data_IF_151444070221
#
_entry.id   IF_151444070221
#
_cell.length_a   1.000
_cell.length_b   1.000
_cell.length_c   1.000
_cell.angle_alpha   90.00
_cell.angle_beta   90.00
_cell.angle_gamma   90.00
#
_symmetry.space_group_name_H-M   'P 1'
#
loop_
_entity.id
_entity.type
_entity.pdbx_description
1 polymer ?
#
# COMPACT_ATOMS: atom_id res chain seq x y z
N UNK A 1 26.76 40.22 -22.06
CA UNK A 1 26.26 39.57 -20.99
C UNK A 1 25.39 38.60 -21.13
N UNK A 2 25.67 37.79 -21.90
CA UNK A 2 24.56 36.29 -21.87
C UNK A 2 24.84 35.35 -20.29
N UNK A 3 23.85 35.46 -19.67
CA UNK A 3 23.90 34.01 -18.47
C UNK A 3 23.77 32.78 -18.68
N UNK A 4 24.58 31.96 -18.59
CA UNK A 4 24.74 30.21 -19.15
C UNK A 4 24.57 29.81 -17.67
N UNK A 5 23.34 30.18 -17.51
CA UNK A 5 22.82 29.16 -16.49
C UNK A 5 22.55 27.37 -17.55
N UNK A 6 24.11 26.84 -16.93
CA UNK A 6 24.25 25.85 -17.24
C UNK A 6 23.19 24.79 -16.62
N UNK A 7 21.44 24.25 -17.03
CA UNK A 7 21.11 23.56 -15.94
C UNK A 7 21.45 22.31 -15.87
N UNK A 8 22.58 21.97 -14.54
CA UNK A 8 23.13 20.65 -14.68
C UNK A 8 21.97 19.36 -14.64
N UNK A 9 21.86 18.56 -15.91
CA UNK A 9 20.74 17.41 -15.65
C UNK A 9 20.60 17.11 -14.48
N UNK A 10 19.32 16.91 -14.21
CA UNK A 10 19.00 16.42 -13.02
C UNK A 10 19.61 14.89 -12.38
N UNK A 11 20.34 15.24 -11.40
CA UNK A 11 20.91 13.74 -10.71
C UNK A 11 19.92 12.71 -10.57
N UNK A 12 20.23 11.64 -10.47
CA UNK A 12 19.76 10.82 -10.22
C UNK A 12 19.15 10.61 -8.87
N UNK A 13 18.30 10.61 -8.34
CA UNK A 13 18.05 10.84 -6.39
C UNK A 13 18.63 9.37 -6.04
N UNK A 14 20.02 9.58 -5.62
CA UNK A 14 20.85 8.62 -4.64
C UNK A 14 19.97 7.82 -3.26
N UNK A 15 18.50 8.43 -2.92
CA UNK A 15 17.50 7.76 -2.06
C UNK A 15 17.08 6.24 -3.01
N UNK A 16 16.57 6.78 -4.40
CA UNK A 16 16.06 5.72 -5.06
C UNK A 16 16.73 4.49 -5.12
N UNK A 17 16.00 3.36 -5.19
CA UNK A 17 16.28 1.60 -5.43
C UNK A 17 16.72 1.79 -6.29
N UNK A 18 17.89 0.66 -6.40
CA UNK A 18 19.11 0.87 -7.06
C UNK A 18 18.18 -0.77 -8.34
N UNK A 19 17.08 -1.22 -7.76
CA UNK A 19 16.24 -2.73 -8.40
C UNK A 19 14.92 -2.76 -8.14
N UNK A 20 14.29 -3.28 -8.87
CA UNK A 20 13.17 -3.52 -8.77
C UNK A 20 12.60 -4.23 -9.35
N UNK A 21 11.48 -5.50 -8.81
CA UNK A 21 11.19 -6.24 -9.06
C UNK A 21 9.58 -5.93 -9.68
N UNK A 22 8.59 -5.77 -10.64
CA UNK A 22 7.18 -5.81 -11.10
C UNK A 22 6.78 -6.83 -11.11
N UNK A 23 5.40 -6.83 -10.25
CA UNK A 23 4.70 -8.19 -10.22
C UNK A 23 3.00 -7.81 -10.25
N UNK A 24 2.50 -9.14 -10.87
CA UNK A 24 1.05 -9.09 -11.09
C UNK A 24 0.86 -10.68 -11.05
N UNK A 25 -0.05 -11.12 -10.35
CA UNK A 25 -0.70 -12.40 -9.98
C UNK A 25 -2.11 -12.19 -10.08
N UNK A 26 -2.08 -13.23 -10.83
CA UNK A 26 -4.15 -13.97 -10.84
C UNK A 26 -4.22 -14.98 -9.91
N UNK A 27 -5.82 -14.53 -9.42
CA UNK A 27 -6.09 -15.59 -8.23
C UNK A 27 -7.04 -16.41 -8.33
N UNK A 28 -7.53 -16.88 -7.40
CA UNK A 28 -8.99 -17.78 -7.66
C UNK A 28 -9.89 -16.90 -6.44
N UNK A 29 -9.50 -15.74 -6.29
CA UNK A 29 -10.00 -14.68 -5.84
C UNK A 29 -9.55 -13.41 -4.76
N UNK A 30 -10.75 -12.50 -3.98
CA UNK A 30 -9.79 -11.95 -3.13
C UNK A 30 -9.94 -12.23 -1.90
N UNK A 31 -10.20 -12.86 -1.62
CA UNK A 31 -10.26 -13.56 0.02
C UNK A 31 -8.90 -13.92 0.43
N UNK A 32 -9.07 -14.44 1.55
CA UNK A 32 -7.96 -14.60 2.71
C UNK A 32 -7.95 -15.84 2.32
N UNK A 33 -8.43 -16.67 1.86
CA UNK A 33 -8.02 -17.74 1.60
C UNK A 33 -7.86 -18.12 0.50
N UNK A 34 -8.07 -17.01 -0.44
CA UNK A 34 -7.83 -17.40 -2.43
C UNK A 34 -6.51 -17.92 -2.20
N UNK A 35 -5.58 -18.36 -3.28
CA UNK A 35 -4.62 -18.60 -3.83
C UNK A 35 -3.93 -18.48 -5.25
N UNK A 36 -2.88 -17.87 -5.70
CA UNK A 36 -2.38 -17.87 -6.65
C UNK A 36 -2.57 -18.76 -7.75
N UNK A 37 -2.95 -18.46 -9.21
CA UNK A 37 -3.04 -19.12 -10.41
C UNK A 37 -2.18 -18.68 -11.44
N UNK A 38 -1.26 -17.82 -11.29
CA UNK A 38 -0.27 -17.28 -12.32
C UNK A 38 0.16 -16.14 -11.33
N UNK A 39 1.73 -16.54 -11.81
CA UNK A 39 2.59 -15.41 -11.20
C UNK A 39 3.61 -14.62 -12.23
N UNK A 40 3.72 -13.35 -12.88
CA UNK A 40 4.47 -12.95 -13.68
C UNK A 40 5.55 -11.85 -12.63
N UNK A 41 6.56 -11.42 -13.04
CA UNK A 41 8.20 -10.87 -12.70
C UNK A 41 8.98 -10.30 -13.77
N UNK A 42 9.04 -8.98 -13.29
CA UNK A 42 9.78 -8.17 -14.54
C UNK A 42 11.12 -7.69 -14.18
N UNK A 43 11.96 -7.80 -14.08
CA UNK A 43 13.16 -7.46 -13.20
C UNK A 43 13.27 -5.67 -14.23
N UNK A 44 13.67 -4.82 -13.30
CA UNK A 44 13.63 -3.29 -13.69
C UNK A 44 15.49 -3.38 -13.28
N UNK A 45 16.39 -2.61 -13.49
CA UNK A 45 17.27 -1.61 -13.61
C UNK A 45 16.66 -0.38 -12.37
N UNK A 46 18.10 0.21 -11.77
CA UNK A 46 17.81 1.57 -11.05
C UNK A 46 16.61 2.66 -11.93
N UNK A 47 17.09 2.62 -13.63
CA UNK A 47 16.24 3.46 -13.96
C UNK A 47 14.90 3.14 -14.92
N UNK A 48 14.61 2.07 -14.19
CA UNK A 48 12.88 1.20 -15.00
C UNK A 48 13.52 0.72 -16.44
N UNK A 49 14.65 0.25 -16.99
CA UNK A 49 14.87 -0.23 -17.66
C UNK A 49 14.79 -2.05 -17.58
N UNK A 50 13.82 -2.76 -18.49
CA UNK A 50 13.59 -4.17 -18.49
C UNK A 50 14.97 -4.71 -18.20
N UNK A 51 15.59 -5.75 -17.58
CA UNK A 51 16.64 -6.56 -17.73
C UNK A 51 16.57 -8.02 -17.79
N UNK A 52 15.06 -8.58 -17.42
CA UNK A 52 14.76 -9.71 -17.44
C UNK A 52 12.95 -9.74 -16.95
N UNK A 53 12.12 -11.19 -17.39
CA UNK A 53 11.25 -11.57 -17.07
C UNK A 53 11.32 -12.86 -16.67
N UNK A 54 10.07 -13.36 -15.76
CA UNK A 54 9.57 -14.61 -15.69
C UNK A 54 8.16 -14.80 -15.59
N UNK A 55 7.63 -15.91 -16.05
CA UNK A 55 6.70 -15.71 -15.74
C UNK A 55 5.79 -17.59 -15.20
N UNK A 56 5.33 -18.12 -14.59
CA UNK A 56 4.26 -19.30 -14.74
C UNK A 56 2.81 -19.48 -13.98
N UNK A 57 2.16 -20.40 -14.64
CA UNK A 57 0.76 -20.80 -13.90
C UNK A 57 1.38 -21.32 -12.68
N UNK A 58 0.64 -21.49 -11.72
CA UNK A 58 0.70 -21.80 -10.14
C UNK A 58 -0.71 -22.63 -10.32
N UNK A 59 -0.46 -24.53 -9.87
CA UNK A 59 -2.06 -25.07 -9.22
C UNK A 59 -2.47 -24.83 -8.09
N UNK A 60 -3.72 -23.64 -7.99
CA UNK A 60 -4.26 -23.64 -6.61
C UNK A 60 -4.84 -24.84 -5.99
N UNK A 61 -4.84 -26.67 -6.58
CA UNK A 61 -5.41 -27.68 -5.72
C UNK A 61 -6.57 -27.10 -5.19
N UNK A 62 -7.19 -26.62 -6.21
CA UNK A 62 -8.73 -26.32 -5.86
C UNK A 62 -9.52 -25.94 -7.40
N UNK A 63 -10.84 -24.78 -7.07
CA UNK A 63 -11.79 -24.55 -8.26
C UNK A 63 -10.62 -23.10 -8.73
N UNK A 64 -10.33 -22.70 -9.64
CA UNK A 64 -9.33 -21.93 -10.39
C UNK A 64 -9.97 -19.88 -9.89
N UNK A 65 -11.05 -20.23 -10.20
CA UNK A 65 -12.13 -19.24 -9.51
C UNK A 65 -12.24 -18.49 -10.81
N UNK A 66 -12.60 -16.89 -11.18
CA UNK A 66 -12.97 -16.34 -11.88
C UNK A 66 -11.92 -16.36 -13.34
N UNK A 67 -12.41 -17.27 -14.01
CA UNK A 67 -11.72 -17.86 -15.54
C UNK A 67 -12.19 -17.48 -16.79
N UNK A 68 -13.38 -16.78 -16.39
CA UNK A 68 -14.05 -15.27 -17.62
C UNK A 68 -13.19 -14.64 -17.35
N UNK A 69 -12.39 -13.79 -15.99
CA UNK A 69 -11.18 -12.68 -16.33
C UNK A 69 -9.95 -13.17 -16.29
N UNK A 70 -9.43 -13.74 -15.99
CA UNK A 70 -8.18 -14.26 -16.00
C UNK A 70 -7.89 -15.87 -17.58
N UNK A 71 -8.47 -16.04 -17.41
CA UNK A 71 -8.34 -17.15 -18.62
C UNK A 71 -8.21 -18.76 -17.88
N UNK A 72 -8.04 -18.96 -16.98
CA UNK A 72 -7.60 -20.11 -16.64
C UNK A 72 -8.11 -20.89 -15.88
N UNK A 73 -8.45 -22.24 -16.43
CA UNK A 73 -9.27 -23.14 -16.18
C UNK A 73 -8.46 -24.22 -15.38
N UNK A 74 -9.69 -25.12 -15.09
CA UNK A 74 -9.04 -26.24 -14.36
C UNK A 74 -7.81 -27.55 -15.07
N UNK A 75 -8.34 -27.51 -16.29
CA UNK A 75 -7.91 -28.10 -17.27
C UNK A 75 -6.25 -27.96 -17.61
N UNK A 76 -6.05 -26.60 -17.85
CA UNK A 76 -4.95 -25.85 -17.78
C UNK A 76 -3.95 -25.57 -16.36
N UNK A 77 -4.30 -25.63 -15.58
CA UNK A 77 -3.20 -25.32 -13.92
C UNK A 77 -3.08 -27.07 -13.61
N UNK A 78 -3.97 -27.82 -13.82
CA UNK A 78 -3.84 -29.80 -13.37
C UNK A 78 -2.94 -29.76 -13.48
N UNK A 79 -1.58 -29.38 -14.72
CA UNK A 79 -0.19 -30.00 -14.67
C UNK A 79 0.38 -28.67 -14.46
N UNK A 80 0.38 -27.48 -14.13
CA UNK A 80 1.15 -26.58 -13.45
C UNK A 80 1.89 -26.72 -12.08
N UNK A 81 2.50 -26.41 -11.68
CA UNK A 81 3.72 -26.74 -10.68
C UNK A 81 2.75 -25.81 -9.34
N UNK A 82 2.81 -26.94 -7.88
CA UNK A 82 2.24 -26.12 -6.87
C UNK A 82 3.24 -24.15 -6.39
N UNK A 83 2.68 -23.76 -5.62
CA UNK A 83 3.63 -23.06 -4.96
C UNK A 83 4.72 -22.83 -4.31
N UNK A 84 4.61 -23.96 -3.93
CA UNK A 84 6.01 -24.52 -2.97
C UNK A 84 7.12 -24.95 -3.97
N UNK A 85 6.72 -25.59 -5.63
CA UNK A 85 7.52 -25.87 -6.20
C UNK A 85 8.18 -24.52 -6.51
N UNK A 86 7.56 -23.67 -7.04
CA UNK A 86 7.83 -22.62 -7.73
C UNK A 86 8.62 -21.47 -6.32
N UNK A 87 8.31 -21.30 -5.07
CA UNK A 87 8.80 -20.36 -4.45
C UNK A 87 10.13 -20.28 -4.16
N UNK A 88 10.74 -21.10 -4.24
CA UNK A 88 12.61 -20.99 -4.46
C UNK A 88 12.73 -19.72 -5.70
N UNK A 89 12.31 -20.33 -7.08
CA UNK A 89 12.24 -19.41 -8.11
C UNK A 89 11.70 -18.00 -8.13
N UNK A 90 10.59 -17.82 -7.47
CA UNK A 90 10.21 -16.63 -6.62
C UNK A 90 10.74 -16.15 -5.91
N UNK A 91 11.37 -16.20 -5.00
CA UNK A 91 12.53 -16.30 -4.33
C UNK A 91 13.25 -15.06 -4.87
N UNK A 92 14.34 -15.89 -5.63
CA UNK A 92 15.33 -15.41 -6.68
C UNK A 92 14.87 -14.17 -7.45
N UNK A 93 13.72 -14.17 -7.43
CA UNK A 93 13.43 -12.99 -8.70
C UNK A 93 13.03 -11.44 -7.43
N UNK A 94 12.64 -12.12 -6.39
CA UNK A 94 11.85 -11.29 -5.72
C UNK A 94 13.29 -10.49 -4.67
N UNK A 95 14.43 -10.99 -4.38
CA UNK A 95 15.34 -10.71 -3.23
C UNK A 95 16.21 -10.08 -4.11
N UNK A 96 16.43 -8.57 -2.97
CA UNK A 96 17.05 -7.67 -3.22
C UNK A 96 16.50 -6.68 -4.12
N UNK A 97 15.16 -6.94 -4.07
CA UNK A 97 14.34 -5.20 -4.92
C UNK A 97 13.26 -4.96 -4.15
N UNK A 98 13.16 -3.78 -4.91
CA UNK A 98 11.53 -3.30 -4.56
C UNK A 98 10.82 -4.27 -5.36
N UNK A 99 9.63 -4.51 -4.71
CA UNK A 99 8.19 -5.15 -5.89
C UNK A 99 7.73 -3.81 -5.73
N UNK A 100 7.52 -3.93 -7.10
CA UNK A 100 6.25 -2.55 -7.95
C UNK A 100 5.09 -3.74 -8.52
N UNK A 101 3.83 -2.76 -8.26
CA UNK A 101 2.58 -3.47 -8.40
C UNK A 101 1.56 -2.63 -8.59
N UNK A 102 0.68 -3.04 -9.25
CA UNK A 102 -0.83 -1.98 -9.64
C UNK A 102 -1.65 -2.39 -8.30
N UNK A 103 -1.85 -1.41 -7.32
CA UNK A 103 -2.23 -1.91 -5.95
C UNK A 103 -1.44 -3.00 -5.15
N UNK A 104 -0.43 -2.75 -4.93
CA UNK A 104 0.98 -3.72 -4.54
C UNK A 104 0.13 -4.03 -3.15
N UNK A 105 -0.61 -3.33 -2.64
CA UNK A 105 -1.06 -4.44 -1.31
C UNK A 105 -1.63 -5.58 -1.65
N UNK A 106 -2.34 -5.91 -2.33
CA UNK A 106 -2.92 -6.99 -3.29
C UNK A 106 -2.06 -7.95 -3.31
N UNK A 107 -1.39 -8.02 -4.23
CA UNK A 107 -0.30 -8.46 -4.80
C UNK A 107 0.91 -9.03 -3.80
N UNK A 108 1.36 -8.24 -2.76
CA UNK A 108 2.19 -8.94 -1.84
C UNK A 108 0.97 -9.84 -0.52
N UNK A 109 0.11 -9.39 -0.47
CA UNK A 109 -0.99 -10.00 0.36
C UNK A 109 -1.10 -11.41 -0.30
N UNK A 110 -1.25 -11.81 -1.55
CA UNK A 110 -1.53 -12.83 -1.61
C UNK A 110 0.12 -13.76 -2.26
N UNK A 111 1.13 -12.87 -2.63
CA UNK A 111 2.43 -13.24 -2.40
C UNK A 111 2.74 -14.07 -0.97
N UNK A 112 2.36 -13.13 0.58
CA UNK A 112 3.08 -13.50 1.73
C UNK A 112 2.01 -14.52 2.11
N UNK A 113 1.30 -14.81 1.61
CA UNK A 113 -0.07 -15.72 2.63
C UNK A 113 0.61 -17.13 1.65
N UNK A 114 0.63 -17.52 0.28
CA UNK A 114 1.54 -18.35 -0.25
C UNK A 114 2.70 -18.93 0.49
N UNK A 115 3.62 -18.02 0.83
CA UNK A 115 4.95 -18.16 1.51
C UNK A 115 4.29 -18.59 2.66
N UNK A 116 3.96 -18.63 3.86
CA UNK A 116 3.64 -18.57 5.04
C UNK A 116 2.48 -19.66 5.02
N UNK A 117 1.97 -20.57 3.90
CA UNK A 117 1.40 -21.73 3.60
C UNK A 117 2.21 -22.95 3.51
N UNK A 118 3.56 -22.51 2.64
CA UNK A 118 4.71 -23.23 2.52
C UNK A 118 5.58 -22.83 4.13
N UNK A 119 5.40 -22.24 5.27
CA UNK A 119 6.54 -22.40 6.45
C UNK A 119 7.30 -21.33 5.38
N UNK A 120 7.50 -20.68 4.67
CA UNK A 120 8.59 -19.83 4.08
C UNK A 120 8.02 -18.16 4.59
N UNK A 121 9.07 -17.26 4.09
CA UNK A 121 9.22 -16.24 4.06
C UNK A 121 9.19 -15.62 2.82
N UNK A 122 8.38 -14.40 1.94
CA UNK A 122 8.92 -13.71 0.99
C UNK A 122 10.51 -12.86 1.02
N UNK A 123 11.46 -12.99 0.69
CA UNK A 123 12.51 -11.91 0.80
C UNK A 123 12.04 -10.37 0.10
N UNK A 124 11.23 -10.31 -0.18
CA UNK A 124 10.90 -8.48 -0.32
C UNK A 124 10.74 -7.99 0.57
N UNK A 125 11.87 -6.36 0.76
CA UNK A 125 11.68 -5.79 2.15
C UNK A 125 10.57 -4.73 1.87
N UNK A 126 10.64 -4.36 0.69
CA UNK A 126 9.91 -2.57 0.47
C UNK A 126 8.93 -3.48 -1.06
N UNK A 127 7.58 -2.40 -1.03
CA UNK A 127 6.60 -2.87 -2.23
C UNK A 127 6.41 -0.88 -2.48
N UNK A 128 6.46 -0.78 -3.33
CA UNK A 128 5.86 0.88 -4.61
C UNK A 128 4.41 0.27 -5.26
N UNK A 129 3.39 0.76 -4.74
CA UNK A 129 2.57 0.66 -5.17
C UNK A 129 2.37 1.80 -6.46
N UNK A 130 1.89 1.83 -8.37
CA UNK A 130 2.16 2.16 -8.63
C UNK A 130 0.53 3.63 -8.69
N UNK A 131 -0.43 3.31 -8.13
CA UNK A 131 -1.85 4.22 -7.90
C UNK A 131 -1.12 4.81 -7.30
N UNK A 132 0.08 5.01 -5.79
CA UNK A 132 0.55 5.60 -5.28
C UNK A 132 1.51 7.11 -5.76
N UNK A 133 1.91 6.13 -6.38
CA UNK A 133 2.88 7.09 -7.79
C UNK A 133 2.56 8.01 -8.48
N UNK A 134 1.43 7.32 -8.94
CA UNK A 134 0.38 8.22 -9.52
C UNK A 134 -0.36 9.20 -9.29
N UNK A 135 -0.36 8.97 -7.86
CA UNK A 135 -1.62 10.13 -6.90
C UNK A 135 -0.22 11.05 -6.65
N UNK A 136 0.48 10.75 -6.19
CA UNK A 136 1.98 11.48 -5.71
C UNK A 136 2.47 12.57 -7.05
N UNK A 137 2.43 11.57 -7.94
CA UNK A 137 2.67 12.81 -9.57
C UNK A 137 1.64 13.43 -9.83
N UNK A 138 0.58 13.60 -9.34
CA UNK A 138 -0.76 13.82 -9.76
C UNK A 138 -0.76 13.55 -11.67
N UNK A 139 -1.02 12.81 -11.96
CA UNK A 139 -1.18 12.40 -13.08
C UNK A 139 -2.68 12.34 -13.50
N UNK A 140 -3.20 12.89 -14.68
CA UNK A 140 -4.10 13.29 -15.12
C UNK A 140 -5.01 12.95 -15.08
N UNK A 141 -5.36 11.40 -14.47
CA UNK A 141 -5.79 10.05 -15.35
C UNK A 141 -7.13 10.00 -14.77
N UNK A 142 -8.50 9.34 -16.17
CA UNK A 142 -9.67 9.81 -15.59
C UNK A 142 -9.93 8.74 -14.33
N UNK A 143 -9.14 7.71 -14.58
CA UNK A 143 -9.08 6.50 -13.11
C UNK A 143 -7.75 6.17 -12.89
N UNK A 144 -7.60 5.26 -11.80
CA UNK A 144 -6.48 4.84 -11.08
C UNK A 144 -6.37 3.44 -11.90
N UNK A 145 -7.17 2.89 -12.73
CA UNK A 145 -6.94 1.81 -13.27
C UNK A 145 -5.32 1.30 -14.46
N UNK A 146 -4.88 0.21 -14.20
CA UNK A 146 -3.97 -0.02 -14.60
C UNK A 146 -3.61 0.11 -16.55
N UNK A 147 -5.15 0.29 -16.94
CA UNK A 147 -5.40 0.97 -18.27
C UNK A 147 -5.57 1.92 -18.52
N UNK A 148 -5.50 2.95 -17.42
CA UNK A 148 -5.72 4.20 -17.29
C UNK A 148 -4.20 4.78 -17.90
N UNK A 149 -3.68 4.63 -16.45
CA UNK A 149 -2.38 4.41 -16.59
C UNK A 149 -1.31 4.28 -17.72
N UNK A 150 -1.91 2.92 -18.47
CA UNK A 150 -0.91 2.43 -20.19
C UNK A 150 -1.08 3.65 -20.66
N UNK A 151 -2.55 3.41 -20.73
CA UNK A 151 -3.13 4.90 -21.78
C UNK A 151 -2.22 5.77 -21.81
N UNK A 152 -2.00 6.84 -20.65
CA UNK A 152 -1.83 7.91 -20.35
C UNK A 152 0.02 8.06 -20.93
N UNK A 153 1.02 6.27 -20.91
CA UNK A 153 2.42 6.47 -21.20
C UNK A 153 2.39 5.97 -22.71
N UNK A 154 1.01 6.19 -23.27
CA UNK A 154 0.97 5.29 -24.61
C UNK A 154 1.40 3.70 -24.61
N UNK A 155 0.80 3.08 -23.47
CA UNK A 155 1.52 1.53 -23.88
C UNK A 155 0.72 0.69 -23.78
N UNK A 156 0.39 -0.15 -24.84
CA UNK A 156 -1.02 -0.84 -25.54
C UNK A 156 -1.20 -1.94 -24.68
N UNK A 157 -1.61 -2.70 -23.93
CA UNK A 157 -2.10 -3.48 -23.38
C UNK A 157 -3.03 -4.70 -24.11
N UNK A 158 -2.00 -5.88 -24.52
CA UNK A 158 -2.54 -7.28 -25.25
C UNK A 158 -3.44 -7.62 -24.87
N UNK A 159 -3.63 -8.29 -23.88
CA UNK A 159 -4.41 -9.30 -22.81
C UNK A 159 -4.78 -8.99 -21.49
N UNK A 160 -5.72 -8.14 -20.99
CA UNK A 160 -5.67 -7.41 -19.68
C UNK A 160 -6.41 -8.84 -18.88
N UNK A 161 -5.98 -8.82 -17.50
CA UNK A 161 -5.97 -9.93 -17.00
C UNK A 161 -5.53 -11.38 -17.25
N UNK A 162 -3.91 -10.91 -17.71
CA UNK A 162 -3.17 -11.98 -18.03
C UNK A 162 -1.82 -11.57 -16.50
N UNK A 163 -1.16 -12.31 -16.04
CA UNK A 163 -0.54 -11.93 -15.10
C UNK A 163 0.84 -10.92 -16.02
N UNK A 164 1.20 -11.83 -17.22
CA UNK A 164 2.57 -11.70 -18.32
C UNK A 164 2.59 -10.38 -18.73
N UNK A 165 1.03 -10.03 -19.20
CA UNK A 165 0.93 -8.84 -20.03
C UNK A 165 0.62 -7.53 -19.05
N UNK A 166 0.20 -7.97 -18.05
CA UNK A 166 -0.35 -6.44 -17.06
C UNK A 166 0.86 -6.23 -16.29
N UNK A 167 2.23 -7.14 -16.01
CA UNK A 167 3.39 -7.16 -15.19
C UNK A 167 4.11 -6.32 -16.33
N UNK A 168 3.77 -6.81 -17.97
CA UNK A 168 4.97 -5.67 -19.03
C UNK A 168 4.35 -4.59 -18.98
N UNK A 169 2.89 -4.00 -18.97
CA UNK A 169 2.22 -3.06 -19.25
C UNK A 169 2.91 -1.93 -18.09
N UNK A 170 2.76 -2.53 -16.72
CA UNK A 170 2.92 -1.91 -15.35
C UNK A 170 4.41 -1.45 -15.45
N UNK A 171 5.56 -2.48 -16.05
CA UNK A 171 6.96 -2.46 -16.22
C UNK A 171 6.99 -1.11 -17.07
N UNK A 172 6.67 -1.24 -18.35
CA UNK A 172 6.60 0.46 -19.37
C UNK A 172 6.27 1.12 -18.91
N UNK A 173 5.30 1.35 -18.17
CA UNK A 173 4.32 2.63 -17.41
C UNK A 173 5.23 3.03 -16.25
N UNK A 174 5.92 2.24 -15.48
CA UNK A 174 6.49 2.61 -14.08
C UNK A 174 7.48 3.51 -14.76
N UNK A 175 8.59 3.12 -15.37
CA UNK A 175 9.77 3.88 -16.24
C UNK A 175 9.19 4.91 -16.25
N UNK A 176 8.36 6.19 -17.44
CA UNK A 176 8.14 7.19 -17.28
C UNK A 176 7.78 7.86 -15.93
N UNK A 177 7.21 7.42 -14.89
CA UNK A 177 6.86 7.60 -13.94
C UNK A 177 7.91 7.76 -13.15
N UNK A 178 8.69 7.06 -12.73
CA UNK A 178 9.77 6.74 -12.28
C UNK A 178 10.69 8.10 -12.14
N UNK A 179 10.95 8.51 -13.54
CA UNK A 179 11.53 9.44 -14.18
C UNK A 179 10.94 10.97 -14.27
N UNK A 180 9.94 10.93 -14.16
CA UNK A 180 9.19 12.29 -13.73
C UNK A 180 9.21 12.19 -12.41
N UNK A 181 9.30 11.25 -11.45
CA UNK A 181 9.27 11.36 -9.63
C UNK A 181 10.70 11.87 -9.41
N UNK A 182 11.64 11.54 -10.58
CA UNK A 182 12.88 11.43 -10.07
C UNK A 182 13.54 12.84 -10.79
N UNK A 183 13.08 13.76 -12.13
CA UNK A 183 12.99 15.13 -12.34
C UNK A 183 12.38 15.90 -11.32
N UNK A 184 11.27 15.56 -10.62
CA UNK A 184 10.46 16.46 -9.66
C UNK A 184 10.82 16.57 -8.17
N UNK A 185 11.84 15.68 -7.91
CA UNK A 185 11.94 15.56 -6.36
C UNK A 185 11.34 14.52 -6.08
N UNK A 186 9.88 13.49 -6.16
CA UNK A 186 9.39 13.59 -5.78
C UNK A 186 9.82 12.03 -5.03
N UNK A 187 9.31 12.10 -3.44
CA UNK A 187 10.16 10.82 -2.78
C UNK A 187 9.09 9.61 -3.24
N UNK A 188 9.54 8.66 -3.41
CA UNK A 188 8.98 7.24 -3.76
C UNK A 188 7.86 6.58 -2.91
N UNK A 189 6.62 6.67 -3.00
CA UNK A 189 5.63 5.97 -2.22
C UNK A 189 5.95 4.72 -1.56
N UNK A 190 7.44 4.36 -1.32
CA UNK A 190 7.94 2.92 -1.00
C UNK A 190 7.07 2.54 0.98
N UNK A 191 7.07 1.19 0.85
CA UNK A 191 6.07 0.90 1.86
C UNK A 191 6.86 -0.26 2.37
N UNK A 192 6.99 -0.45 3.62
CA UNK A 192 7.87 -2.06 4.16
C UNK A 192 6.43 -3.45 3.93
N UNK A 193 7.19 -4.11 3.20
CA UNK A 193 7.02 -5.53 3.54
C UNK A 193 7.39 -6.84 4.66
N UNK A 194 5.74 -7.12 5.70
CA UNK A 194 6.03 -7.40 6.54
C UNK A 194 5.58 -9.15 6.64
N UNK A 195 6.74 -10.04 6.02
CA UNK A 195 6.57 -11.48 6.30
C UNK A 195 4.86 -11.89 7.50
N UNK A 196 4.38 -12.76 6.75
CA UNK A 196 3.42 -13.36 7.89
C UNK A 196 4.26 -14.41 8.04
N UNK A 197 4.43 -14.41 9.89
CA UNK A 197 4.82 -15.75 10.47
C UNK A 197 4.42 -16.71 10.97
N UNK A 198 2.76 -16.66 10.85
CA UNK A 198 2.01 -17.60 10.99
C UNK A 198 0.55 -17.89 9.97
N UNK A 199 0.24 -18.65 9.76
CA UNK A 199 -1.18 -19.17 8.63
C UNK A 199 -1.42 -19.71 9.10
N UNK A 200 -3.04 -19.76 9.34
CA UNK A 200 -4.52 -20.77 9.80
C UNK A 200 -4.77 -20.92 8.39
N UNK A 201 -4.94 -21.68 7.84
CA UNK A 201 -6.25 -22.05 7.09
C UNK A 201 -7.58 -22.48 7.54
N UNK A 202 -8.03 -21.81 8.98
CA UNK A 202 -8.79 -22.07 9.92
C UNK A 202 -10.29 -20.85 9.34
N UNK A 203 -11.20 -21.40 8.32
CA UNK A 203 -12.39 -20.15 8.51
C UNK A 203 -12.33 -19.75 9.40
N UNK A 204 -12.25 -17.91 9.15
CA UNK A 204 -12.16 -17.26 9.75
C UNK A 204 -13.70 -17.20 10.43
N UNK A 205 -13.76 -17.33 12.07
CA UNK A 205 -15.14 -17.90 12.53
C UNK A 205 -16.42 -16.40 12.31
N UNK A 206 -17.09 -16.67 11.58
CA UNK A 206 -18.17 -16.04 11.16
C UNK A 206 -18.59 -15.03 12.14
N UNK A 207 -18.16 -13.68 12.01
CA UNK A 207 -18.79 -12.73 12.75
C UNK A 207 -20.29 -12.96 12.23
N UNK A 208 -21.57 -13.17 13.62
CA UNK A 208 -22.66 -13.01 13.29
C UNK A 208 -23.46 -11.61 12.73
N UNK A 209 -23.57 -11.37 11.43
CA UNK A 209 -24.39 -10.10 11.35
C UNK A 209 -23.53 -8.90 10.17
N UNK A 210 -22.42 -9.75 9.81
CA UNK A 210 -21.28 -9.23 8.55
C UNK A 210 -22.01 -9.32 7.21
N UNK A 211 -23.02 -8.71 6.49
CA UNK A 211 -22.82 -8.68 5.30
C UNK A 211 -21.75 -7.93 4.23
N UNK A 212 -21.40 -8.56 3.49
CA UNK A 212 -20.15 -8.34 2.89
C UNK A 212 -20.77 -7.33 1.55
N UNK A 213 -20.74 -6.04 2.23
CA UNK A 213 -20.38 -4.82 1.25
C UNK A 213 -19.00 -5.32 -0.19
N UNK A 214 -19.90 -5.54 -1.37
CA UNK A 214 -18.64 -5.60 -2.05
C UNK A 214 -17.91 -4.10 -2.63
N UNK A 215 -17.04 -3.60 -1.93
CA UNK A 215 -16.09 -2.78 -1.45
C UNK A 215 -14.47 -3.46 -1.08
N UNK A 216 -13.68 -3.07 -1.63
CA UNK A 216 -12.48 -3.68 -1.20
C UNK A 216 -12.06 -4.32 0.29
N UNK A 217 -12.59 -5.64 0.74
CA UNK A 217 -11.92 -5.78 2.41
C UNK A 217 -10.49 -5.85 1.90
N UNK A 218 -9.68 -4.89 2.33
CA UNK A 218 -8.28 -4.98 2.57
C UNK A 218 -8.07 -5.96 4.34
N UNK A 219 -7.74 -7.42 3.93
CA UNK A 219 -7.47 -7.75 5.02
C UNK A 219 -6.06 -6.74 5.60
N UNK A 220 -6.10 -6.89 6.71
CA UNK A 220 -4.23 -6.06 7.27
C UNK A 220 -3.88 -7.13 8.37
N UNK A 221 -2.97 -7.67 8.27
CA UNK A 221 -2.24 -7.92 9.07
C UNK A 221 -1.99 -7.04 10.33
N UNK A 222 -2.43 -7.24 11.49
CA UNK A 222 -2.33 -6.38 12.84
C UNK A 222 -1.16 -5.81 12.98
N UNK A 223 -0.93 -4.83 12.16
CA UNK A 223 0.70 -4.06 11.99
C UNK A 223 0.94 -3.67 14.11
N UNK A 224 1.94 -4.73 14.42
CA UNK A 224 2.58 -3.65 15.42
C UNK A 224 3.07 -2.42 15.02
N UNK A 225 2.20 -1.52 15.65
CA UNK A 225 2.84 -0.29 15.15
C UNK A 225 3.88 -0.12 16.52
N UNK A 226 4.91 1.06 16.03
CA UNK A 226 6.00 1.22 17.32
C UNK A 226 4.97 2.26 18.17
N UNK A 227 5.36 2.19 19.55
CA UNK A 227 4.78 2.71 20.71
C UNK A 227 4.76 4.70 19.95
N UNK A 228 3.84 5.42 20.20
CA UNK A 228 4.07 6.61 20.01
C UNK A 228 4.83 7.63 21.58
N UNK A 229 6.00 7.89 21.34
CA UNK A 229 6.78 8.68 22.14
C UNK A 229 6.62 10.21 22.87
N UNK A 230 5.26 10.26 22.20
CA UNK A 230 4.47 11.83 22.82
C UNK A 230 3.16 11.25 23.48
N UNK A 231 2.92 12.18 24.48
CA UNK A 231 1.87 11.75 25.21
C UNK A 231 0.35 12.80 24.64
N UNK A 232 -0.39 11.89 24.41
CA UNK A 232 -2.29 12.21 24.17
C UNK A 232 -2.35 13.98 24.34
N UNK A 233 -1.86 15.21 23.65
CA UNK A 233 -2.48 16.38 24.05
C UNK A 233 -3.81 16.54 23.95
N UNK A 234 -4.53 15.68 23.49
CA UNK A 234 -6.71 16.02 23.55
C UNK A 234 -6.47 16.06 21.91
N UNK A 235 -8.07 16.45 21.57
CA UNK A 235 -8.52 16.59 20.66
C UNK A 235 -8.05 17.33 19.83
N UNK A 236 -8.37 17.02 18.11
CA UNK A 236 -7.98 18.25 17.11
C UNK A 236 -9.11 19.22 17.73
N UNK A 237 -8.53 20.38 17.38
CA UNK A 237 -9.82 21.26 17.01
C UNK A 237 -9.48 21.86 15.90
N UNK A 238 -10.77 22.19 14.97
CA UNK A 238 -11.09 22.53 13.91
C UNK A 238 -10.56 24.02 13.56
N UNK A 239 -9.80 23.86 12.20
CA UNK A 239 -8.83 24.78 11.81
C UNK A 239 -7.85 25.59 12.70
N UNK A 240 -7.14 24.12 13.80
CA UNK A 240 -6.03 24.29 14.51
C UNK A 240 -4.75 23.53 13.59
N UNK A 241 -3.68 22.91 14.17
CA UNK A 241 -2.62 22.41 14.02
C UNK A 241 -2.89 20.76 14.52
N UNK A 242 -2.02 20.26 14.15
CA UNK A 242 -2.13 18.62 14.68
C UNK A 242 -0.93 18.70 15.75
N UNK A 243 -0.92 18.29 16.71
CA UNK A 243 -0.06 18.09 17.74
C UNK A 243 0.32 16.85 18.02
N UNK A 244 1.81 16.51 17.95
CA UNK A 244 2.61 15.66 18.09
C UNK A 244 2.20 14.65 19.43
N UNK A 245 1.74 13.15 19.32
CA UNK A 245 0.74 12.47 20.45
C UNK A 245 -0.33 12.52 19.94
N UNK A 246 -1.11 13.41 19.23
CA UNK A 246 -2.23 13.08 18.98
C UNK A 246 -3.20 11.71 18.38
N UNK A 247 -3.97 11.01 18.71
CA UNK A 247 -4.65 10.10 18.25
C UNK A 247 -5.49 10.06 17.13
N UNK A 248 -4.66 9.54 16.36
CA UNK A 248 -5.48 9.19 14.72
C UNK A 248 -5.75 8.22 14.54
N UNK A 249 -7.52 8.03 13.64
CA UNK A 249 -7.57 6.93 13.40
C UNK A 249 -8.39 6.84 12.10
N UNK A 250 -7.99 5.79 11.45
CA UNK A 250 -8.43 5.96 9.70
C UNK A 250 -9.90 4.61 10.09
N UNK A 251 -10.93 5.52 8.78
CA UNK A 251 -12.13 4.53 8.63
C UNK A 251 -12.35 4.38 6.75
N UNK A 252 -13.30 3.82 6.38
CA UNK A 252 -13.16 3.73 5.02
C UNK A 252 -12.67 3.25 3.84
N UNK A 253 -12.34 3.40 2.92
CA UNK A 253 -11.77 3.75 1.52
C UNK A 253 -10.91 4.93 1.60
N UNK A 254 -9.25 4.66 1.54
CA UNK A 254 -8.22 6.02 1.13
C UNK A 254 -8.42 6.27 -0.35
N UNK A 255 -8.41 7.48 -0.86
CA UNK A 255 -7.67 7.48 -2.39
C UNK A 255 -6.20 7.31 -2.46
N UNK A 256 -4.89 7.32 -1.05
CA UNK A 256 -3.96 6.74 -1.09
C UNK A 256 -3.90 5.41 -0.37
N UNK A 257 -2.74 4.65 -0.48
CA UNK A 257 -2.53 3.19 0.56
C UNK A 257 -2.44 3.65 1.97
N UNK A 258 -3.96 3.18 2.81
CA UNK A 258 -3.95 3.21 3.68
C UNK A 258 -2.83 3.55 4.76
N UNK A 259 -1.89 2.28 4.30
CA UNK A 259 -0.79 2.32 5.31
C UNK A 259 0.38 3.05 5.25
N UNK A 260 0.34 3.81 3.74
CA UNK A 260 1.21 5.30 3.43
C UNK A 260 0.53 6.17 4.36
N UNK A 261 -0.47 6.65 4.26
CA UNK A 261 -1.49 7.42 5.49
C UNK A 261 -0.67 7.74 6.75
N UNK A 262 -0.42 6.37 7.03
CA UNK A 262 -0.88 5.99 8.48
C UNK A 262 0.78 6.11 8.94
N UNK A 263 1.59 5.45 8.21
CA UNK A 263 2.89 5.69 8.49
C UNK A 263 3.69 7.02 7.65
N UNK A 264 3.04 7.78 7.09
CA UNK A 264 3.09 9.73 7.53
C UNK A 264 2.84 10.19 8.83
N UNK A 265 1.62 9.72 9.00
CA UNK A 265 1.04 10.12 10.66
C UNK A 265 2.67 9.34 12.12
N UNK A 266 2.42 8.69 11.70
CA UNK A 266 4.21 7.86 12.82
C UNK A 266 4.81 8.76 12.70
N UNK A 267 5.61 8.95 11.31
CA UNK A 267 6.79 9.93 10.92
C UNK A 267 6.29 10.89 11.09
N UNK A 268 4.94 12.08 11.19
CA UNK A 268 4.53 12.94 11.83
C UNK A 268 5.09 13.36 13.76
N UNK A 269 4.76 11.85 14.04
CA UNK A 269 5.20 11.73 15.70
C UNK A 269 3.35 11.56 15.91
N UNK A 270 2.47 11.46 15.04
CA UNK A 270 0.95 10.83 15.57
C UNK A 270 0.90 9.67 16.08
N UNK A 271 0.06 9.48 16.73
CA UNK A 271 -0.28 7.81 17.35
C UNK A 271 -1.19 7.21 16.27
N UNK A 272 -1.12 6.48 15.67
CA UNK A 272 -2.35 6.03 14.49
C UNK A 272 -3.12 4.90 15.78
N UNK A 273 -4.37 4.71 15.72
CA UNK A 273 -4.91 4.19 16.55
C UNK A 273 -5.92 3.14 15.79
N UNK A 274 -6.06 1.93 16.21
CA UNK A 274 -6.92 1.10 15.51
C UNK A 274 -7.96 0.76 15.66
N UNK A 275 -8.76 1.52 16.31
CA UNK A 275 -9.89 1.95 16.81
C UNK A 275 -10.48 3.20 16.98
N UNK A 276 -11.62 3.50 17.68
CA UNK A 276 -11.86 4.98 18.09
C UNK A 276 -12.87 4.57 19.28
N UNK A 277 -11.87 5.81 20.23
CA UNK A 277 -12.47 5.66 21.78
C UNK A 277 -12.56 7.08 22.38
N UNK A 278 -12.57 7.37 23.30
CA UNK A 278 -12.76 9.00 24.09
C UNK A 278 -11.39 9.34 23.88
N UNK A 279 -10.55 8.77 24.05
CA UNK A 279 -8.81 9.31 23.47
C UNK A 279 -8.46 9.49 21.99
N UNK A 280 -9.40 9.75 20.96
CA UNK A 280 -9.08 9.48 19.53
C UNK A 280 -9.32 11.11 19.55
N UNK A 281 -8.23 11.75 19.20
CA UNK A 281 -8.08 13.25 18.63
C UNK A 281 -8.80 13.26 17.42
N UNK A 282 -8.55 12.55 16.12
CA UNK A 282 -9.34 12.71 15.00
C UNK A 282 -9.39 11.38 14.53
N UNK A 283 -10.64 11.44 13.29
CA UNK A 283 -10.66 10.42 12.66
C UNK A 283 -10.81 11.36 11.28
N UNK A 284 -10.37 10.30 10.52
CA UNK A 284 -9.70 10.53 8.75
C UNK A 284 -11.05 9.32 8.70
N UNK A 285 -11.63 10.13 7.67
CA UNK A 285 -12.59 9.24 6.90
C UNK A 285 -13.10 10.18 5.30
N UNK A 286 -12.96 9.59 4.35
CA UNK A 286 -13.76 10.51 3.08
C UNK A 286 -14.94 10.04 2.95
N UNK A 287 -15.68 8.91 3.56
CA UNK A 287 -17.29 8.62 3.72
C UNK A 287 -17.56 8.96 5.21
N UNK A 288 -17.67 10.11 5.73
CA UNK A 288 -17.95 10.66 7.00
C UNK A 288 -20.05 10.13 7.34
N UNK A 289 -20.43 9.96 6.67
CA UNK A 289 -22.02 9.23 6.52
C UNK A 289 -21.87 7.62 6.40
N UNK A 290 -21.00 7.26 6.40
CA UNK A 290 -20.93 5.59 6.42
C UNK A 290 -21.25 5.19 8.05
N UNK A 291 -21.90 4.16 7.86
CA UNK A 291 -22.63 3.84 8.84
C UNK A 291 -20.74 2.11 9.99
N UNK A 292 -20.37 3.10 9.60
CA UNK A 292 -18.58 2.23 10.15
C UNK A 292 -18.65 2.16 11.48
N UNK A 293 -18.46 0.80 12.59
CA UNK A 293 -18.29 0.81 14.05
C UNK A 293 -16.97 2.01 14.37
N UNK A 294 -16.26 2.48 13.25
CA UNK A 294 -15.70 4.28 13.16
C UNK A 294 -16.01 5.10 13.41
N UNK A 295 -17.25 5.41 12.82
CA UNK A 295 -17.45 6.77 12.10
C UNK A 295 -18.52 6.82 13.24
N UNK A 296 -19.37 6.01 13.92
CA UNK A 296 -20.80 5.62 14.66
C UNK A 296 -20.50 5.98 16.37
N UNK A 297 -18.98 5.37 16.08
CA UNK A 297 -18.24 5.96 17.77
C UNK A 297 -17.56 7.13 18.01
N UNK A 298 -17.03 7.42 16.49
CA UNK A 298 -17.03 9.17 16.46
C UNK A 298 -17.87 10.24 16.62
N UNK A 299 -18.86 9.67 16.24
CA UNK A 299 -19.96 10.82 16.44
C UNK A 299 -20.82 10.84 18.12
N UNK A 300 -20.68 9.53 18.92
CA UNK A 300 -20.62 9.04 20.04
C UNK A 300 -20.06 9.74 21.01
N UNK A 301 -18.86 10.15 20.30
CA UNK A 301 -17.76 10.84 21.62
C UNK A 301 -17.14 12.28 21.15
N UNK A 302 -17.91 12.75 19.99
CA UNK A 302 -17.64 14.40 19.10
C UNK A 302 -15.98 14.36 19.23
N UNK A 303 -15.84 13.28 18.18
CA UNK A 303 -14.19 12.90 18.15
C UNK A 303 -14.48 13.74 16.50
N UNK A 304 -13.62 15.24 16.25
CA UNK A 304 -13.84 15.20 14.95
C UNK A 304 -13.34 14.50 13.95
N UNK A 305 -14.01 14.57 12.82
CA UNK A 305 -13.83 13.98 11.35
C UNK A 305 -13.41 15.16 10.66
N UNK A 306 -12.22 14.61 9.25
CA UNK A 306 -11.54 15.48 8.25
C UNK A 306 -11.72 14.08 7.29
N UNK A 307 -11.42 14.65 5.85
CA UNK A 307 -11.58 13.58 4.93
C UNK A 307 -9.96 13.76 4.93
N UNK A 308 -9.33 12.73 3.65
CA UNK A 308 -8.13 12.44 3.55
C UNK A 308 -7.30 13.88 2.93
N UNK A 309 -7.67 14.33 2.05
CA UNK A 309 -7.33 15.93 1.61
C UNK A 309 -6.82 16.59 3.01
N UNK A 310 -7.88 17.07 3.50
CA UNK A 310 -7.33 18.04 4.40
C UNK A 310 -6.53 17.24 5.60
N UNK A 311 -6.88 15.90 5.70
CA UNK A 311 -5.37 15.11 6.74
C UNK A 311 -4.36 15.09 6.54
N UNK A 312 -4.09 15.21 5.06
CA UNK A 312 -2.73 15.34 4.33
C UNK A 312 -1.93 16.74 4.30
N UNK A 313 -2.96 17.94 4.08
CA UNK A 313 -2.80 19.18 4.74
C UNK A 313 -2.00 19.50 6.13
N UNK A 314 -2.70 19.06 6.81
CA UNK A 314 -2.50 19.02 8.24
C UNK A 314 -1.23 18.23 9.01
N UNK A 315 -0.77 17.14 7.70
CA UNK A 315 0.53 16.74 8.00
C UNK A 315 1.88 17.27 7.87
N UNK A 316 1.33 18.21 7.13
CA UNK A 316 3.05 19.17 6.67
C UNK A 316 3.29 20.28 7.63
N UNK A 317 2.42 20.55 8.73
CA UNK A 317 2.49 21.61 9.75
C UNK A 317 1.85 21.06 11.04
N UNK A 318 2.45 19.57 11.45
CA UNK A 318 2.21 18.86 12.59
C UNK A 318 3.35 19.81 13.84
N UNK A 319 2.83 20.28 14.84
CA UNK A 319 3.66 21.13 15.76
C UNK A 319 4.06 20.37 17.08
N UNK A 320 5.14 20.60 17.69
CA UNK A 320 5.97 19.88 18.66
C UNK A 320 5.23 19.17 19.90
N UNK A 321 4.76 18.27 20.61
CA UNK A 321 4.00 18.27 21.75
C UNK A 321 4.43 19.06 22.82
N UNK A 322 3.63 19.80 23.55
CA UNK A 322 3.86 20.56 24.16
C UNK A 322 4.47 19.88 25.36
N UNK A 323 6.02 20.59 25.90
CA UNK A 323 6.76 19.82 26.95
C UNK A 323 5.96 20.10 28.14
N UNK A 324 6.21 18.96 29.27
CA UNK A 324 5.74 19.54 30.29
C UNK A 324 5.76 20.73 30.75
N UNK A 325 4.51 21.15 31.47
CA UNK A 325 4.77 22.93 31.67
C UNK A 325 5.22 22.22 33.17
N UNK A 326 6.48 23.36 32.76
CA UNK A 326 7.33 23.39 34.22
C UNK A 326 6.43 23.94 35.24
N UNK A 327 5.75 23.33 36.18
CA UNK A 327 5.00 23.64 37.40
C UNK A 327 5.74 24.28 38.11
N UNK A 328 5.25 25.95 37.89
CA UNK A 328 5.68 26.67 39.31
C UNK A 328 6.11 26.23 40.61
N UNK A 329 7.18 26.47 41.30
CA UNK A 329 7.39 26.13 42.31
C UNK A 329 6.46 27.12 43.27
N UNK A 330 5.94 26.65 44.90
CA UNK A 330 5.21 27.06 45.37
C UNK A 330 6.17 28.40 46.15
N UNK A 331 5.56 29.73 46.12
CA UNK A 331 6.80 30.64 46.77
C UNK A 331 6.22 29.98 48.52
N UNK A 332 7.36 30.20 49.06
CA UNK A 332 7.68 29.68 50.18
C UNK A 332 7.17 31.52 51.17
N UNK A 333 6.15 31.67 51.65
CA UNK A 333 6.45 32.56 53.08
C UNK A 333 6.10 32.07 54.42
#
# INVERSE_FOLDING_TARGET
>A
MLDDRTTAAPTWPAAYPQRYAVVDVETTGLARDDRIVSAAVYHLDMHGNVEDHWYTLVNPERDPGPVRIHGLTSDVLEGAPLFGDIAAKLSERLDGRVLVAHNAAFDWSMIAREYARTRGAAPTRQRLCTIALAKELRLPLPNHKLESLAAHYGVVQQRAHHALDDARVLAEAFRPSLHTAARDGVRLPLLECRPLTEWSDAPATPRVGYQPSYGHSSWRPSRKRPPCPFPNPGRYEPGGQLLQGMRVAFSGDTSVERELLEDRAIEAGLHVATSVSRLTSLLVTNDPGASTSKTVKAASYDTPVVDEGAFTQLLRDVAPAAGPSSGGAPASE
#
